data_IF_347554045286
#
_entry.id   IF_347554045286
#
_cell.length_a   1.000
_cell.length_b   1.000
_cell.length_c   1.000
_cell.angle_alpha   90.00
_cell.angle_beta   90.00
_cell.angle_gamma   90.00
#
_symmetry.space_group_name_H-M   'P 1'
#
loop_
_entity.id
_entity.type
_entity.pdbx_description
1 polymer ?
#
# COMPACT_ATOMS: atom_id res chain seq x y z
N UNK A 1 -1.15 -37.51 -41.93
CA UNK A 1 -0.08 -37.02 -41.40
C UNK A 1 -0.98 -36.12 -41.23
N UNK A 2 -1.03 -35.31 -39.95
CA UNK A 2 -1.02 -34.12 -39.47
C UNK A 2 -1.27 -34.31 -37.85
N UNK A 3 0.01 -33.77 -37.01
CA UNK A 3 0.30 -33.27 -35.74
C UNK A 3 -0.20 -32.18 -35.50
N UNK A 4 -1.17 -32.16 -34.46
CA UNK A 4 -1.61 -31.16 -34.05
C UNK A 4 -0.67 -29.95 -32.76
N UNK A 5 0.07 -29.40 -33.21
CA UNK A 5 0.79 -28.60 -32.22
C UNK A 5 -0.15 -27.81 -31.18
N UNK A 6 0.18 -28.67 -29.93
CA UNK A 6 -0.96 -27.73 -28.75
C UNK A 6 0.44 -26.70 -28.61
N UNK A 7 0.75 -25.58 -28.73
CA UNK A 7 1.60 -24.08 -28.66
C UNK A 7 0.75 -23.79 -26.55
N UNK A 8 1.80 -24.61 -26.13
CA UNK A 8 1.47 -23.85 -24.54
C UNK A 8 2.30 -22.83 -24.42
N UNK A 9 1.70 -21.64 -24.65
CA UNK A 9 2.36 -20.46 -23.74
C UNK A 9 2.76 -20.72 -22.30
N UNK A 10 3.72 -21.02 -22.20
CA UNK A 10 4.02 -20.63 -20.27
C UNK A 10 4.31 -19.22 -20.03
N UNK A 11 3.27 -19.04 -19.64
CA UNK A 11 3.44 -17.38 -19.09
C UNK A 11 4.94 -17.23 -17.77
N UNK A 12 5.50 -17.59 -18.16
CA UNK A 12 7.07 -17.02 -17.10
C UNK A 12 6.42 -15.54 -16.53
N UNK A 13 5.89 -15.94 -15.35
CA UNK A 13 5.69 -14.54 -13.96
C UNK A 13 7.06 -14.51 -13.59
N UNK A 14 7.84 -13.02 -14.10
CA UNK A 14 8.93 -12.76 -13.60
C UNK A 14 8.99 -12.72 -11.69
N UNK A 15 9.07 -12.97 -11.23
CA UNK A 15 9.26 -13.18 -9.88
C UNK A 15 10.28 -12.14 -9.70
N UNK A 16 9.43 -11.09 -9.50
CA UNK A 16 10.12 -9.45 -9.10
C UNK A 16 11.34 -9.87 -7.88
N UNK A 17 12.05 -9.29 -7.75
CA UNK A 17 13.21 -9.76 -6.56
C UNK A 17 12.96 -9.41 -5.05
N UNK A 18 11.57 -9.09 -4.84
CA UNK A 18 11.49 -9.30 -3.54
C UNK A 18 10.02 -10.54 -3.73
N UNK A 19 9.86 -11.36 -4.14
CA UNK A 19 9.12 -12.27 -4.47
C UNK A 19 7.62 -11.94 -4.60
N UNK A 20 7.22 -10.90 -4.99
CA UNK A 20 6.03 -10.03 -5.52
C UNK A 20 5.32 -10.39 -6.89
N UNK A 21 4.08 -10.90 -6.84
CA UNK A 21 3.45 -11.13 -8.26
C UNK A 21 3.31 -9.57 -8.45
N UNK A 22 3.45 -9.52 -10.22
CA UNK A 22 3.08 -8.30 -10.76
C UNK A 22 1.86 -8.05 -10.64
N UNK A 23 1.89 -6.22 -10.40
CA UNK A 23 0.63 -5.66 -10.48
C UNK A 23 0.28 -4.76 -11.17
N UNK A 24 -0.85 -3.96 -11.80
CA UNK A 24 -0.71 -3.32 -12.72
C UNK A 24 -0.76 -2.01 -12.23
N UNK A 25 -0.79 -0.44 -12.58
CA UNK A 25 -1.21 0.60 -11.78
C UNK A 25 -2.21 0.99 -11.18
N UNK A 26 -2.96 1.72 -10.55
CA UNK A 26 -4.44 2.04 -10.18
C UNK A 26 -4.17 3.09 -10.86
N UNK A 27 -4.53 3.50 -12.30
CA UNK A 27 -4.66 4.71 -12.64
C UNK A 27 -6.39 4.57 -12.80
N UNK A 28 -6.73 5.87 -13.56
CA UNK A 28 -7.82 6.61 -13.53
C UNK A 28 -9.62 5.49 -13.11
N UNK A 29 -9.50 4.60 -14.04
CA UNK A 29 -9.97 3.02 -13.84
C UNK A 29 -10.21 1.87 -12.56
N UNK A 30 -9.91 2.51 -11.49
CA UNK A 30 -10.01 1.59 -9.98
C UNK A 30 -11.04 0.28 -9.93
N UNK A 31 -10.47 -0.48 -10.99
CA UNK A 31 -10.98 -1.48 -11.36
C UNK A 31 -10.59 -2.48 -10.45
N UNK A 32 -12.04 -3.08 -10.14
CA UNK A 32 -11.59 -3.79 -8.74
C UNK A 32 -10.60 -5.17 -8.74
N UNK A 33 -10.54 -5.56 -10.10
CA UNK A 33 -9.71 -6.81 -10.38
C UNK A 33 -8.37 -5.88 -10.10
N UNK A 34 -7.61 -5.30 -10.60
CA UNK A 34 -6.68 -4.37 -10.36
C UNK A 34 -6.35 -4.31 -9.31
N UNK A 35 -7.34 -3.92 -8.18
CA UNK A 35 -7.43 -3.59 -6.89
C UNK A 35 -6.75 -5.02 -5.90
N UNK A 36 -7.34 -6.18 -6.26
CA UNK A 36 -7.32 -7.74 -5.92
C UNK A 36 -5.64 -8.17 -6.10
N UNK A 37 -4.94 -7.24 -7.30
CA UNK A 37 -3.57 -7.75 -7.45
C UNK A 37 -2.72 -7.51 -6.02
N UNK A 38 -3.29 -6.36 -5.52
CA UNK A 38 -2.23 -6.10 -4.60
C UNK A 38 -2.24 -6.89 -3.11
N UNK A 39 -0.99 -7.16 -2.99
CA UNK A 39 -0.91 -8.44 -2.17
C UNK A 39 -1.07 -7.46 -0.56
N UNK A 40 -1.64 -7.63 0.60
CA UNK A 40 -1.38 -7.79 1.87
C UNK A 40 0.14 -7.81 2.81
N UNK A 41 0.30 -7.17 3.64
CA UNK A 41 1.43 -7.61 4.27
C UNK A 41 1.52 -8.73 5.23
N UNK A 42 2.52 -9.66 5.67
CA UNK A 42 2.21 -10.33 6.98
C UNK A 42 2.33 -10.00 8.01
N UNK A 43 1.50 -10.46 9.05
CA UNK A 43 1.21 -10.10 10.40
C UNK A 43 2.29 -9.43 11.20
N UNK A 44 3.31 -9.76 10.89
CA UNK A 44 4.78 -9.38 11.63
C UNK A 44 5.00 -8.26 10.93
N UNK A 45 4.47 -7.69 10.07
CA UNK A 45 4.91 -6.35 9.41
C UNK A 45 4.08 -5.40 9.53
N UNK A 46 2.59 -5.87 9.81
CA UNK A 46 1.50 -5.28 9.97
C UNK A 46 0.39 -5.68 10.52
N UNK A 47 -0.25 -4.77 11.90
CA UNK A 47 -1.16 -5.67 12.46
C UNK A 47 -2.20 -4.75 13.19
N UNK A 48 -3.89 -5.60 13.03
CA UNK A 48 -4.33 -4.45 13.49
C UNK A 48 -4.41 -4.30 14.82
N UNK A 49 -4.88 -3.21 15.56
CA UNK A 49 -5.31 -2.90 16.85
C UNK A 49 -6.21 -3.57 17.67
N UNK A 50 -6.16 -3.87 19.06
CA UNK A 50 -7.28 -4.49 19.82
C UNK A 50 -8.50 -4.06 18.98
N UNK A 51 -9.16 -3.17 19.18
CA UNK A 51 -10.25 -2.15 18.66
C UNK A 51 -10.84 -2.87 17.11
N UNK A 52 -10.09 -3.11 16.63
CA UNK A 52 -10.70 -3.35 14.79
C UNK A 52 -10.99 -2.09 14.40
N UNK A 53 -10.35 -0.92 14.67
CA UNK A 53 -10.43 -0.02 14.07
C UNK A 53 -9.24 0.80 13.16
N UNK A 54 -8.10 0.03 13.47
CA UNK A 54 -7.37 0.62 12.63
C UNK A 54 -5.68 -0.93 12.41
N UNK A 55 -5.39 -0.55 10.94
CA UNK A 55 -4.28 -1.44 10.81
C UNK A 55 -3.07 -0.67 10.79
N UNK A 56 -1.84 -1.08 11.28
CA UNK A 56 -0.62 -0.30 11.49
C UNK A 56 0.61 -0.93 10.73
N UNK A 57 1.43 -0.39 9.90
CA UNK A 57 2.53 -0.69 10.10
C UNK A 57 3.47 -0.50 10.94
N UNK A 58 4.02 -1.97 11.33
CA UNK A 58 4.84 -1.50 12.44
C UNK A 58 6.12 -0.89 12.52
N UNK A 59 7.22 -0.07 13.31
CA UNK A 59 8.37 0.44 12.98
C UNK A 59 9.41 -0.61 12.19
N UNK A 60 10.30 -0.38 11.62
CA UNK A 60 11.27 -0.54 10.87
C UNK A 60 10.71 -1.25 9.76
N UNK A 61 9.78 -1.57 9.29
CA UNK A 61 8.87 -2.61 7.86
C UNK A 61 8.49 -1.49 7.03
N UNK A 62 8.53 -2.17 5.52
CA UNK A 62 7.86 -1.01 4.66
C UNK A 62 7.15 -1.69 3.81
N UNK A 63 6.18 -1.06 3.21
CA UNK A 63 5.20 -1.17 2.07
C UNK A 63 6.30 -1.28 0.89
N UNK A 64 6.74 -2.61 0.07
CA UNK A 64 7.14 -2.13 -1.28
C UNK A 64 5.80 -2.30 -2.62
N UNK A 65 6.42 -1.62 -3.79
CA UNK A 65 5.47 -2.15 -4.67
C UNK A 65 4.49 -2.96 -5.15
N UNK A 66 3.54 -3.24 -5.21
CA UNK A 66 2.47 -4.21 -5.26
C UNK A 66 1.92 -4.51 -3.93
N UNK A 67 2.85 -4.36 -2.65
CA UNK A 67 2.45 -4.14 -1.56
C UNK A 67 0.85 -3.43 -1.18
N UNK A 68 0.95 -3.57 -0.31
CA UNK A 68 -0.38 -2.60 0.61
C UNK A 68 -1.10 -3.11 1.97
N UNK A 69 -1.26 -2.32 2.54
CA UNK A 69 -1.71 -2.42 4.00
C UNK A 69 -3.65 -2.10 3.69
N UNK A 70 -4.37 -2.90 4.63
CA UNK A 70 -6.05 -2.88 4.41
C UNK A 70 -6.75 -2.31 5.95
N UNK A 71 -7.08 -1.59 6.18
CA UNK A 71 -8.11 -1.13 7.90
C UNK A 71 -9.18 -2.15 7.59
N UNK A 72 -9.70 -2.78 9.23
CA UNK A 72 -9.83 -3.32 9.44
C UNK A 72 -11.40 -3.37 8.79
N UNK A 73 -12.39 -2.14 8.63
CA UNK A 73 -13.58 -2.76 8.33
C UNK A 73 -13.66 -2.84 6.55
N UNK A 74 -12.28 -3.06 5.46
CA UNK A 74 -12.08 -3.26 4.24
C UNK A 74 -12.74 -2.14 3.42
N UNK A 75 -12.80 -0.81 4.07
CA UNK A 75 -12.96 0.30 3.43
C UNK A 75 -12.29 1.08 3.10
N UNK A 76 -10.65 0.81 3.40
CA UNK A 76 -9.38 1.22 2.62
C UNK A 76 -8.49 1.26 2.50
N UNK A 77 -7.35 1.25 1.36
CA UNK A 77 -6.48 0.44 1.46
C UNK A 77 -5.47 1.71 1.45
N UNK A 78 -3.86 1.30 2.00
CA UNK A 78 -2.73 2.00 1.45
C UNK A 78 -1.88 1.28 0.81
N UNK A 79 -1.50 1.83 -0.96
CA UNK A 79 -0.20 0.96 -1.07
C UNK A 79 0.48 1.70 -2.19
N UNK A 80 2.02 1.27 -2.07
CA UNK A 80 2.34 1.69 -3.62
C UNK A 80 2.66 1.30 -4.55
N UNK A 81 2.39 1.81 -5.51
CA UNK A 81 2.23 1.68 -6.99
C UNK A 81 2.91 1.27 -7.74
N UNK A 82 3.35 0.49 -8.95
CA UNK A 82 4.57 0.48 -9.88
C UNK A 82 5.31 1.50 -10.11
N UNK A 83 4.43 2.28 -10.48
CA UNK A 83 4.82 4.20 -11.06
C UNK A 83 5.62 4.69 -10.55
N UNK A 84 5.66 4.22 -8.62
CA UNK A 84 6.18 5.16 -7.64
C UNK A 84 4.88 5.83 -7.00
N UNK A 85 4.14 6.28 -7.15
CA UNK A 85 3.59 6.54 -6.29
C UNK A 85 2.22 6.05 -5.33
N UNK A 86 2.72 6.25 -3.85
CA UNK A 86 1.89 5.72 -2.65
C UNK A 86 0.38 6.49 -2.52
N UNK A 87 -0.92 5.60 -2.44
CA UNK A 87 -2.10 6.33 -2.68
C UNK A 87 -2.66 5.57 -1.68
N UNK A 88 -4.07 6.32 -0.95
CA UNK A 88 -4.87 6.16 -0.31
C UNK A 88 -6.28 5.78 -1.41
N UNK A 89 -6.29 4.36 -0.76
CA UNK A 89 -8.11 4.45 -1.78
C UNK A 89 -8.79 4.28 -1.19
N UNK A 90 -10.23 4.53 -0.64
CA UNK A 90 -11.43 4.46 -0.29
C UNK A 90 -12.29 3.42 -0.95
N UNK A 91 -13.22 2.51 -0.71
CA UNK A 91 -13.97 1.45 -0.83
C UNK A 91 -15.25 1.44 -0.23
N UNK A 92 -15.97 1.22 -1.03
CA UNK A 92 -17.14 1.59 -0.90
C UNK A 92 -18.30 0.46 -1.75
N UNK A 93 -19.01 -0.07 -1.29
CA UNK A 93 -20.42 -1.17 -1.77
C UNK A 93 -21.14 0.08 -2.62
N UNK A 94 -21.47 -0.57 -4.00
CA UNK A 94 -22.77 0.10 -4.84
C UNK A 94 -22.74 -0.62 -5.86
N UNK A 95 -23.41 -0.81 -6.57
CA UNK A 95 -23.70 -1.32 -7.82
C UNK A 95 -23.50 -0.73 -8.89
N UNK A 96 -22.80 0.59 -9.58
CA UNK A 96 -22.50 1.37 -10.10
C UNK A 96 -21.77 1.33 -10.57
N UNK A 97 -20.92 0.37 -10.38
CA UNK A 97 -18.95 0.79 -10.23
C UNK A 97 -18.83 -0.79 -10.15
N UNK A 98 -17.94 -1.84 -11.01
CA UNK A 98 -17.33 -2.37 -11.58
C UNK A 98 -18.52 -3.68 -11.10
N UNK A 99 -19.12 -3.87 -12.05
CA UNK A 99 -20.06 -4.83 -12.30
C UNK A 99 -21.04 -5.14 -11.24
N UNK A 100 -20.70 -3.81 -10.28
CA UNK A 100 -21.40 -4.57 -8.74
C UNK A 100 -20.87 -4.87 -7.86
N UNK A 101 -19.28 -5.37 -8.40
CA UNK A 101 -18.49 -5.10 -7.21
C UNK A 101 -17.87 -4.54 -6.14
N UNK A 102 -18.64 -3.27 -5.99
CA UNK A 102 -18.52 -2.00 -5.29
C UNK A 102 -17.39 -0.68 -5.90
N UNK A 103 -17.74 0.78 -5.89
CA UNK A 103 -16.43 1.72 -5.68
C UNK A 103 -15.16 1.49 -5.41
N UNK A 104 -14.11 1.83 -6.14
CA UNK A 104 -12.83 2.26 -5.26
C UNK A 104 -12.60 3.40 -5.73
N UNK A 105 -12.45 4.93 -4.81
CA UNK A 105 -11.57 5.78 -5.15
C UNK A 105 -10.49 6.35 -4.46
N UNK A 106 -9.70 7.00 -5.36
CA UNK A 106 -8.13 7.52 -4.68
C UNK A 106 -8.79 8.84 -3.49
N UNK A 107 -8.36 9.01 -2.11
CA UNK A 107 -8.87 10.04 -1.58
C UNK A 107 -7.24 10.51 -1.05
N UNK A 108 -5.72 10.15 -1.63
CA UNK A 108 -4.96 10.86 -1.22
C UNK A 108 -3.71 10.25 -1.84
N UNK A 109 -2.80 11.06 -2.28
CA UNK A 109 -1.57 10.53 -3.16
C UNK A 109 -0.32 11.06 -2.54
N UNK A 110 0.75 10.65 -2.37
CA UNK A 110 1.87 11.15 -1.91
C UNK A 110 2.68 12.08 -3.39
N UNK A 111 2.14 11.85 -4.60
CA UNK A 111 2.49 12.84 -5.78
C UNK A 111 3.86 12.19 -6.14
N UNK A 112 4.09 11.26 -6.15
CA UNK A 112 5.51 10.09 -6.11
C UNK A 112 5.52 9.43 -7.61
N UNK A 113 4.61 10.05 -8.34
CA UNK A 113 4.59 9.25 -9.56
C UNK A 113 5.78 9.30 -10.44
N UNK A 114 6.18 8.31 -10.92
CA UNK A 114 7.34 8.39 -12.09
C UNK A 114 8.77 8.55 -11.35
N UNK A 115 8.94 9.14 -10.05
CA UNK A 115 10.17 8.70 -9.15
C UNK A 115 10.63 7.44 -9.29
N UNK A 116 10.24 6.19 -9.43
CA UNK A 116 11.18 5.31 -9.56
C UNK A 116 10.77 4.89 -8.38
N UNK A 117 9.79 5.21 -7.19
CA UNK A 117 9.89 4.60 -5.65
C UNK A 117 9.41 3.15 -5.61
N UNK A 118 10.20 2.38 -4.56
CA UNK A 118 10.01 1.22 -3.94
C UNK A 118 9.43 0.79 -3.28
N UNK A 119 9.66 1.69 -1.98
CA UNK A 119 9.10 1.44 -0.83
C UNK A 119 8.63 2.57 0.20
N UNK A 120 7.87 2.52 1.16
CA UNK A 120 7.23 3.01 1.85
C UNK A 120 7.31 2.59 3.23
N UNK A 121 8.47 3.61 3.98
CA UNK A 121 8.48 3.25 5.18
C UNK A 121 8.03 3.69 6.37
N UNK A 122 7.95 2.56 7.14
CA UNK A 122 7.87 3.33 8.67
C UNK A 122 9.38 3.24 9.51
N UNK A 123 10.15 3.74 9.52
CA UNK A 123 11.35 4.05 10.19
C UNK A 123 11.81 5.20 10.96
N UNK A 124 12.75 4.67 11.78
CA UNK A 124 13.32 6.02 12.49
C UNK A 124 12.26 7.04 13.27
N UNK A 125 10.88 6.69 13.53
CA UNK A 125 10.03 7.71 14.18
C UNK A 125 9.48 8.13 12.50
N UNK A 126 10.27 8.19 11.20
CA UNK A 126 9.46 8.71 10.07
C UNK A 126 8.73 7.56 9.57
N UNK A 127 7.67 8.35 8.86
CA UNK A 127 6.96 7.92 7.00
C UNK A 127 7.48 8.85 5.95
N UNK A 128 8.30 8.10 5.32
CA UNK A 128 9.31 8.59 4.23
C UNK A 128 8.88 7.18 3.05
N UNK A 129 8.79 7.76 1.48
CA UNK A 129 9.08 6.83 0.08
C UNK A 129 10.41 7.19 -0.05
N UNK A 130 10.80 5.86 -0.34
CA UNK A 130 12.42 5.80 -1.28
C UNK A 130 12.33 5.07 -2.61
N UNK A 131 13.33 5.56 -3.51
CA UNK A 131 13.45 4.66 -4.79
C UNK A 131 13.82 3.45 -4.08
N UNK A 132 14.69 2.92 -3.09
CA UNK A 132 14.95 1.70 -2.86
C UNK A 132 14.36 0.56 -2.14
N UNK A 133 14.32 -0.51 -1.85
CA UNK A 133 13.79 -1.29 -0.80
C UNK A 133 15.05 -1.58 0.32
N UNK A 134 15.65 -0.95 0.81
CA UNK A 134 16.87 -0.39 1.87
C UNK A 134 16.58 0.60 2.57
N UNK A 135 16.64 1.17 3.78
CA UNK A 135 16.42 2.03 4.60
C UNK A 135 17.19 3.34 4.09
N UNK A 136 18.35 2.73 3.18
CA UNK A 136 19.36 3.73 2.92
C UNK A 136 19.44 4.37 1.75
N UNK A 137 18.15 4.04 1.38
CA UNK A 137 17.89 4.76 -0.37
C UNK A 137 18.02 6.30 -0.59
N UNK A 138 17.62 7.30 -1.81
CA UNK A 138 17.13 8.18 -1.63
C UNK A 138 15.95 8.76 -1.46
N UNK A 139 14.89 9.43 -0.25
CA UNK A 139 14.04 10.04 -0.45
C UNK A 139 13.42 10.65 -1.13
N UNK A 140 12.42 10.18 -1.87
CA UNK A 140 11.47 11.12 -2.35
C UNK A 140 10.64 11.99 -2.33
N UNK A 141 9.63 11.72 -1.42
CA UNK A 141 8.78 11.85 -0.32
C UNK A 141 9.05 11.94 1.10
N UNK A 142 8.58 12.57 1.54
CA UNK A 142 8.73 12.70 4.05
C UNK A 142 7.39 12.84 4.60
N UNK A 143 7.10 13.01 5.52
CA UNK A 143 5.73 13.56 6.10
C UNK A 143 6.32 14.35 6.72
N UNK A 144 7.65 15.00 7.12
CA UNK A 144 8.72 16.06 7.62
C UNK A 144 8.16 16.46 9.60
N UNK A 145 7.76 14.90 9.86
CA UNK A 145 7.53 14.60 11.09
C UNK A 145 8.23 13.48 11.55
N UNK A 146 8.89 13.71 12.94
CA UNK A 146 9.84 12.56 13.55
C UNK A 146 8.82 12.43 15.00
N UNK A 147 8.87 10.72 15.35
CA UNK A 147 8.27 10.63 16.60
C UNK A 147 9.38 9.38 17.09
N UNK A 148 9.14 8.64 18.07
CA UNK A 148 10.27 7.89 18.63
C UNK A 148 10.55 6.45 17.99
N UNK A 149 11.72 6.64 17.50
CA UNK A 149 12.67 5.93 16.79
C UNK A 149 12.49 4.71 16.13
N UNK A 150 11.59 3.43 17.78
CA UNK A 150 11.21 2.37 17.21
C UNK A 150 9.75 2.16 17.40
N UNK A 151 9.20 3.22 18.21
CA UNK A 151 7.92 3.39 19.04
C UNK A 151 6.40 3.67 17.85
N UNK A 152 7.53 4.12 16.40
CA UNK A 152 6.15 4.87 16.04
C UNK A 152 5.55 3.74 15.21
N UNK A 153 4.20 3.99 14.71
CA UNK A 153 3.29 2.96 13.97
C UNK A 153 2.32 3.60 13.08
N UNK A 154 2.28 3.48 11.65
CA UNK A 154 1.91 4.50 10.77
C UNK A 154 0.38 3.01 10.25
N UNK A 155 -1.10 3.96 10.64
CA UNK A 155 -1.89 3.16 10.59
C UNK A 155 -3.12 3.79 9.54
N UNK A 156 -3.55 2.80 8.83
CA UNK A 156 -4.66 3.34 8.44
C UNK A 156 -5.77 2.65 8.92
N UNK A 157 -6.61 3.61 9.29
CA UNK A 157 -8.03 3.85 10.25
C UNK A 157 -9.49 3.51 9.35
N UNK A 158 -9.98 3.32 10.34
CA UNK A 158 -11.56 2.44 9.25
C UNK A 158 -12.42 4.19 8.74
N UNK A 159 -11.87 5.16 9.24
CA UNK A 159 -12.24 6.29 8.52
C UNK A 159 -11.90 6.65 7.19
N UNK A 160 -10.85 5.64 6.68
CA UNK A 160 -9.91 6.26 5.84
C UNK A 160 -8.50 7.27 6.08
N UNK A 161 -8.62 7.65 7.29
CA UNK A 161 -7.45 7.99 7.23
C UNK A 161 -6.12 7.59 8.06
N UNK A 162 -4.98 7.83 7.34
CA UNK A 162 -3.61 7.32 7.35
C UNK A 162 -3.02 7.98 8.61
N UNK A 163 -2.71 7.55 9.61
CA UNK A 163 -2.05 8.21 10.75
C UNK A 163 -0.75 7.70 11.10
N UNK A 164 0.28 8.41 11.28
CA UNK A 164 1.65 8.24 12.06
C UNK A 164 1.96 8.21 13.62
N UNK A 165 1.48 7.26 14.27
CA UNK A 165 1.54 7.08 16.04
C UNK A 165 2.37 6.94 16.29
N UNK A 166 3.36 7.74 17.22
CA UNK A 166 3.85 7.14 18.59
C UNK A 166 3.75 6.44 19.57
N UNK A 167 4.29 6.30 20.50
CA UNK A 167 4.20 5.56 21.35
C UNK A 167 3.37 6.27 22.26
N UNK A 168 2.10 5.31 23.03
CA UNK A 168 1.02 6.06 23.81
C UNK A 168 -0.42 5.86 23.04
N UNK A 169 -0.52 6.28 21.38
CA UNK A 169 -1.13 7.09 20.55
C UNK A 169 -0.95 8.23 20.98
N UNK A 170 -0.05 8.81 20.43
CA UNK A 170 0.42 10.79 20.37
C UNK A 170 -0.21 10.47 18.27
N UNK A 171 -0.06 11.57 17.87
CA UNK A 171 -0.52 12.06 16.64
C UNK A 171 0.88 12.88 16.55
N UNK A 172 1.66 11.95 15.93
CA UNK A 172 2.81 12.44 15.10
C UNK A 172 2.62 13.54 13.49
N UNK A 173 1.79 12.42 12.74
CA UNK A 173 1.22 13.01 11.40
C UNK A 173 -0.12 12.66 11.12
N UNK A 174 -0.80 13.12 10.07
CA UNK A 174 -2.07 12.76 9.77
C UNK A 174 -2.17 13.08 8.37
N UNK A 175 -2.51 12.22 7.37
CA UNK A 175 -3.11 12.20 5.80
C UNK A 175 -3.79 13.56 5.51
N UNK A 176 -4.97 13.31 6.42
CA UNK A 176 -6.22 14.21 6.47
C UNK A 176 -7.16 13.85 5.26
N UNK A 177 -6.69 12.34 5.10
CA UNK A 177 -7.67 11.57 3.82
C UNK A 177 -8.79 11.09 3.88
N UNK A 178 -9.65 11.59 4.71
CA UNK A 178 -11.19 11.26 5.51
C UNK A 178 -12.36 11.99 4.82
#
# INVERSE_FOLDING_TARGET
MKFLVFLFAAFAALVSADGGYPCNNLADWNAKSVFDQYQDLPYMMATGDSTGFKTCLLATNAITTCKRIRNPAGTAMLALQPDGNAVIYAIWYATTCNWGGGCISSIWSSGTYATNARAIWNNNGRFYITTSVYTNGPSVWDAGKTGSIFGTQLCLQNDGNLVLYDTGGTVVWAAGSH
#
